data_IF_275358161828
#
_entry.id   IF_275358161828
#
_cell.length_a   1.000
_cell.length_b   1.000
_cell.length_c   1.000
_cell.angle_alpha   90.00
_cell.angle_beta   90.00
_cell.angle_gamma   90.00
#
_symmetry.space_group_name_H-M   'P 1'
#
loop_
_entity.id
_entity.type
_entity.pdbx_description
1 polymer ?
#
# COMPACT_ATOMS: atom_id res chain seq x y z
N UNK A 1 -23.72 -21.08 10.30
CA UNK A 1 -23.28 -19.67 9.69
C UNK A 1 -23.55 -18.18 9.85
N UNK A 2 -23.18 -17.30 10.65
CA UNK A 2 -23.43 -16.07 10.51
C UNK A 2 -23.29 -15.32 9.49
N UNK A 3 -24.41 -14.69 8.57
CA UNK A 3 -23.89 -13.52 7.75
C UNK A 3 -23.12 -12.47 8.05
N UNK A 4 -22.87 -12.52 8.82
CA UNK A 4 -21.85 -11.38 9.58
C UNK A 4 -21.24 -11.42 10.83
N UNK A 5 -19.89 -11.31 10.79
CA UNK A 5 -19.22 -11.07 12.08
C UNK A 5 -18.64 -9.77 12.40
N UNK A 6 -18.47 -9.48 13.48
CA UNK A 6 -18.17 -8.12 14.27
C UNK A 6 -17.15 -8.26 15.50
N UNK A 7 -16.13 -7.87 15.32
CA UNK A 7 -14.56 -8.20 16.59
C UNK A 7 -14.30 -6.66 16.67
N UNK A 8 -14.26 -6.52 18.16
CA UNK A 8 -13.73 -5.29 18.23
C UNK A 8 -12.65 -5.36 19.66
N UNK A 9 -11.35 -5.16 19.59
CA UNK A 9 -10.53 -5.38 20.74
C UNK A 9 -9.65 -3.91 21.02
N UNK A 10 -9.68 -3.67 22.53
CA UNK A 10 -9.14 -1.87 22.98
C UNK A 10 -8.18 -2.41 24.43
N UNK A 11 -7.23 -1.86 24.12
CA UNK A 11 -6.16 -1.88 25.58
C UNK A 11 -4.76 -1.91 24.73
N UNK A 12 -3.44 -2.12 25.44
CA UNK A 12 -2.08 -1.97 24.70
C UNK A 12 -1.80 -2.71 23.88
N UNK A 13 -2.50 -3.91 23.83
CA UNK A 13 -2.37 -5.41 23.25
C UNK A 13 -3.75 -6.03 22.60
N UNK A 14 -4.14 -5.16 21.38
CA UNK A 14 -5.71 -5.57 21.20
C UNK A 14 -5.81 -6.36 19.63
N UNK A 15 -6.22 -7.62 20.07
CA UNK A 15 -6.67 -8.27 18.71
C UNK A 15 -8.01 -8.92 18.23
N UNK A 16 -8.53 -8.28 16.98
CA UNK A 16 -9.82 -9.14 16.74
C UNK A 16 -10.07 -9.74 15.47
N UNK A 17 -10.58 -10.95 15.27
CA UNK A 17 -11.11 -11.86 14.40
C UNK A 17 -12.48 -11.89 14.08
N UNK A 18 -12.87 -11.28 12.88
CA UNK A 18 -13.71 -11.73 12.53
C UNK A 18 -14.28 -12.44 11.03
N UNK A 19 -15.34 -13.40 10.94
CA UNK A 19 -14.78 -14.11 10.05
C UNK A 19 -16.44 -14.09 9.56
N UNK A 20 -17.25 -14.59 8.41
CA UNK A 20 -18.49 -14.44 7.64
C UNK A 20 -18.45 -14.32 6.13
N UNK A 21 -19.26 -14.09 5.94
CA UNK A 21 -19.94 -13.38 4.66
C UNK A 21 -19.72 -11.83 4.60
N UNK A 22 -19.83 -11.24 5.43
CA UNK A 22 -19.12 -9.32 6.20
C UNK A 22 -18.45 -10.10 7.24
N UNK A 23 -17.07 -9.63 6.85
CA UNK A 23 -15.90 -9.67 7.85
C UNK A 23 -16.01 -8.46 8.49
N UNK A 24 -15.73 -8.26 10.07
CA UNK A 24 -15.64 -6.23 10.30
C UNK A 24 -14.73 -7.08 11.48
N UNK A 25 -13.38 -6.68 11.47
CA UNK A 25 -12.48 -6.46 12.69
C UNK A 25 -11.76 -5.25 13.10
N UNK A 26 -11.97 -4.62 14.13
CA UNK A 26 -11.18 -3.56 14.46
C UNK A 26 -10.51 -3.35 15.70
N UNK A 27 -8.65 -2.79 16.09
CA UNK A 27 -8.52 -2.86 16.91
C UNK A 27 -7.84 -1.64 17.10
N UNK A 28 -7.65 -0.89 18.40
CA UNK A 28 -6.92 -0.14 18.92
C UNK A 28 -6.07 -0.11 20.13
N UNK A 29 -5.16 0.23 20.30
CA UNK A 29 -4.07 0.36 21.48
C UNK A 29 -2.76 0.62 20.96
N UNK A 30 -2.03 0.35 21.83
CA UNK A 30 -0.34 0.40 21.61
C UNK A 30 0.14 -0.52 20.66
N UNK A 31 -0.59 -1.75 20.78
CA UNK A 31 -0.15 -2.62 19.54
C UNK A 31 -1.60 -3.55 19.02
N UNK A 32 -2.07 -3.39 17.92
CA UNK A 32 -3.42 -3.58 17.67
C UNK A 32 -3.14 -4.78 16.74
N UNK A 33 -3.96 -5.62 16.23
CA UNK A 33 -4.07 -7.15 14.91
C UNK A 33 -5.61 -7.13 14.75
N UNK A 34 -5.44 -6.38 13.45
CA UNK A 34 -7.40 -6.85 12.92
C UNK A 34 -7.21 -7.59 11.90
N UNK A 35 -8.03 -9.15 11.72
CA UNK A 35 -7.82 -10.03 11.48
C UNK A 35 -9.53 -9.68 10.52
N UNK A 36 -10.39 -9.68 9.63
CA UNK A 36 -11.65 -10.10 8.63
C UNK A 36 -11.07 -10.42 7.18
N UNK A 37 -12.31 -11.93 7.17
CA UNK A 37 -12.53 -12.72 6.42
C UNK A 37 -14.24 -13.17 6.13
N UNK A 38 -14.05 -12.94 4.73
CA UNK A 38 -15.32 -13.29 4.04
C UNK A 38 -15.55 -13.32 2.59
N UNK A 39 -16.81 -13.33 2.29
CA UNK A 39 -17.15 -12.44 0.87
C UNK A 39 -16.39 -10.59 0.75
N UNK A 40 -16.76 -10.03 1.71
CA UNK A 40 -16.38 -9.02 2.18
C UNK A 40 -15.62 -8.96 3.54
N UNK A 41 -14.30 -8.59 3.64
CA UNK A 41 -13.29 -8.22 4.65
C UNK A 41 -13.21 -6.91 5.13
N UNK A 42 -13.37 -6.33 5.91
CA UNK A 42 -12.61 -5.17 6.58
C UNK A 42 -11.74 -4.95 7.97
N UNK A 43 -10.61 -4.63 7.94
CA UNK A 43 -10.03 -4.65 9.04
C UNK A 43 -8.97 -3.42 8.99
N UNK A 44 -9.32 -3.13 10.12
CA UNK A 44 -8.63 -1.70 10.68
C UNK A 44 -8.26 -2.01 12.16
N UNK A 45 -6.59 -1.37 12.31
CA UNK A 45 -5.89 -1.64 13.33
C UNK A 45 -5.13 -0.12 13.61
N UNK A 46 -5.40 0.44 14.44
CA UNK A 46 -4.64 1.66 15.17
C UNK A 46 -3.91 1.54 16.38
N UNK A 47 -2.67 2.26 16.60
CA UNK A 47 -1.73 2.11 17.44
C UNK A 47 -0.29 2.95 17.36
N UNK A 48 0.72 2.41 18.39
CA UNK A 48 1.92 2.61 17.69
C UNK A 48 2.37 1.47 16.67
N UNK A 49 1.79 0.34 16.82
CA UNK A 49 1.97 -0.83 15.60
C UNK A 49 0.56 -0.97 15.33
N UNK A 50 0.27 -1.09 14.31
CA UNK A 50 -0.80 -1.75 14.05
C UNK A 50 -0.87 -2.52 12.30
N UNK A 51 -1.40 -3.80 12.57
CA UNK A 51 -1.45 -4.68 11.35
C UNK A 51 -3.04 -5.23 11.68
N UNK A 52 -3.16 -4.94 9.99
CA UNK A 52 -4.59 -5.14 9.37
C UNK A 52 -4.43 -5.78 8.37
N UNK A 53 -5.33 -7.18 8.72
CA UNK A 53 -5.47 -8.36 7.24
C UNK A 53 -6.77 -8.27 6.84
N UNK A 54 -7.57 -8.37 5.96
CA UNK A 54 -8.43 -8.36 5.07
C UNK A 54 -8.89 -9.48 3.70
N UNK A 55 -9.40 -10.04 4.01
CA UNK A 55 -9.36 -11.35 2.63
C UNK A 55 -10.68 -11.63 2.15
N UNK A 56 -11.03 -11.64 1.10
CA UNK A 56 -12.14 -11.66 0.55
C UNK A 56 -12.37 -12.18 -0.84
N UNK A 57 -13.32 -11.99 -1.88
CA UNK A 57 -13.95 -11.30 -2.89
C UNK A 57 -13.77 -9.80 -2.95
N UNK A 58 -14.16 -8.92 -2.06
CA UNK A 58 -13.20 -7.92 -1.67
C UNK A 58 -13.29 -7.88 -0.05
N UNK A 59 -11.45 -7.06 0.01
CA UNK A 59 -10.38 -7.05 1.05
C UNK A 59 -10.20 -5.43 0.98
N UNK A 60 -10.39 -5.17 2.54
CA UNK A 60 -10.10 -3.48 2.94
C UNK A 60 -9.54 -3.63 4.10
N UNK A 61 -7.86 -3.22 4.05
CA UNK A 61 -7.21 -3.36 5.34
C UNK A 61 -6.81 -1.76 5.88
N UNK A 62 -6.96 -1.37 6.75
CA UNK A 62 -6.04 -0.06 7.32
C UNK A 62 -5.49 -0.05 8.13
N UNK A 63 -4.05 0.19 8.22
CA UNK A 63 -2.94 0.23 9.53
C UNK A 63 -2.80 1.46 9.77
N UNK A 64 -2.93 2.14 10.82
CA UNK A 64 -2.27 3.85 11.13
C UNK A 64 -1.86 3.08 12.53
N UNK A 65 -0.55 4.55 12.59
CA UNK A 65 0.27 4.06 13.81
C UNK A 65 1.47 5.14 14.00
N UNK A 66 2.75 4.72 14.31
CA UNK A 66 4.13 5.05 13.93
C UNK A 66 4.40 3.84 12.73
N UNK A 67 4.12 2.93 13.07
CA UNK A 67 4.19 1.42 12.45
C UNK A 67 2.73 0.70 11.97
N UNK A 68 2.52 1.50 10.70
CA UNK A 68 1.57 0.40 10.19
C UNK A 68 1.47 -0.51 8.73
N UNK A 69 0.84 -1.83 8.88
CA UNK A 69 1.12 -2.44 7.75
C UNK A 69 -0.40 -3.26 7.26
N UNK A 70 -0.60 -3.09 6.56
CA UNK A 70 -1.96 -3.23 5.93
C UNK A 70 -1.89 -4.29 4.46
N UNK A 71 -2.43 -5.62 4.92
CA UNK A 71 -2.53 -6.62 3.72
C UNK A 71 -4.21 -6.78 3.11
N UNK A 72 -4.55 -6.23 2.22
CA UNK A 72 -5.81 -6.84 1.56
C UNK A 72 -5.63 -7.97 0.52
N UNK A 73 -5.87 -8.66 0.41
CA UNK A 73 -6.37 -10.04 -0.94
C UNK A 73 -7.53 -10.21 -1.32
N UNK A 74 -7.67 -10.44 -2.32
CA UNK A 74 -8.98 -10.75 -3.11
C UNK A 74 -9.16 -10.57 -4.53
N UNK A 75 -10.45 -10.75 -5.61
CA UNK A 75 -10.74 -9.92 -6.63
C UNK A 75 -10.47 -8.81 -6.74
N UNK A 76 -10.74 -7.90 -5.75
CA UNK A 76 -10.51 -6.70 -5.25
C UNK A 76 -9.84 -6.41 -3.86
N UNK A 77 -8.89 -5.61 -4.03
CA UNK A 77 -7.95 -5.65 -2.61
C UNK A 77 -7.79 -3.94 -2.28
N UNK A 78 -7.84 -3.40 -0.88
CA UNK A 78 -7.34 -2.34 -0.75
C UNK A 78 -6.67 -1.92 -0.08
N UNK A 79 -5.73 -2.23 0.18
CA UNK A 79 -4.54 -1.79 1.46
C UNK A 79 -4.00 -0.12 1.66
N UNK A 80 -4.21 0.18 3.12
CA UNK A 80 -4.05 1.86 3.36
C UNK A 80 -2.97 1.61 4.81
N UNK A 81 -1.16 1.98 4.48
CA UNK A 81 -0.65 2.12 5.49
C UNK A 81 -0.38 3.89 5.96
N UNK A 82 -0.24 4.08 6.88
CA UNK A 82 0.04 5.32 7.12
C UNK A 82 1.17 5.49 8.40
N UNK A 83 2.01 6.58 8.82
CA UNK A 83 2.93 6.45 10.00
C UNK A 83 4.21 6.76 9.97
N UNK A 84 5.24 6.92 10.97
CA UNK A 84 6.54 7.28 10.51
C UNK A 84 6.90 5.89 9.98
N UNK A 85 7.11 4.60 9.63
CA UNK A 85 6.81 3.30 8.81
C UNK A 85 5.48 3.41 8.37
N UNK A 86 4.91 2.87 6.91
CA UNK A 86 3.62 2.18 6.55
C UNK A 86 4.11 1.08 5.07
N UNK A 87 3.53 0.12 5.85
CA UNK A 87 4.06 -0.83 4.43
C UNK A 87 2.09 -1.03 4.10
N UNK A 88 1.75 -1.22 2.58
CA UNK A 88 0.44 -1.96 2.18
C UNK A 88 1.20 -2.48 0.98
N UNK A 89 0.12 -3.71 1.27
CA UNK A 89 0.10 -4.59 0.13
C UNK A 89 -0.93 -5.15 0.13
N UNK A 90 -1.85 -4.89 -1.85
CA UNK A 90 -2.89 -5.16 -2.27
C UNK A 90 -2.73 -6.29 -3.37
N UNK A 91 -3.37 -7.03 -3.37
CA UNK A 91 -3.14 -8.45 -3.86
C UNK A 91 -4.74 -8.69 -4.70
N UNK A 92 -4.81 -9.44 -6.01
CA UNK A 92 -6.19 -9.51 -6.82
C UNK A 92 -6.28 -9.31 -7.86
N UNK A 93 -7.31 -9.46 -8.73
CA UNK A 93 -7.59 -9.16 -10.07
C UNK A 93 -7.26 -7.18 -10.16
N UNK A 94 -7.72 -6.52 -9.12
CA UNK A 94 -7.43 -5.25 -8.77
C UNK A 94 -7.19 -4.99 -7.52
N UNK A 95 -6.01 -4.38 -7.69
CA UNK A 95 -5.44 -4.34 -6.19
C UNK A 95 -5.16 -3.18 -6.06
N UNK A 96 -5.00 -2.28 -4.98
CA UNK A 96 -5.14 -0.78 -4.52
C UNK A 96 -3.92 -0.59 -3.57
N UNK A 97 -3.19 -0.19 -3.34
CA UNK A 97 -2.40 -0.28 -2.01
C UNK A 97 -1.83 1.27 -2.28
N UNK A 98 -1.97 2.25 -0.41
CA UNK A 98 -1.33 3.56 -0.81
C UNK A 98 -0.49 3.19 0.61
N UNK A 99 1.01 3.86 0.92
CA UNK A 99 1.75 3.67 1.79
C UNK A 99 2.23 5.05 1.83
N UNK A 100 2.01 6.19 3.17
CA UNK A 100 2.23 7.40 3.46
C UNK A 100 2.90 7.54 4.29
N UNK A 101 4.21 8.43 5.14
CA UNK A 101 4.84 8.08 6.00
C UNK A 101 6.26 9.29 5.30
N UNK A 102 7.01 8.29 6.80
CA UNK A 102 8.50 9.24 6.32
C UNK A 102 9.06 7.99 5.32
N UNK A 103 8.54 6.60 5.85
CA UNK A 103 9.31 5.08 5.20
C UNK A 103 7.78 4.46 4.97
N UNK A 104 7.39 4.78 3.24
CA UNK A 104 6.35 4.29 3.09
C UNK A 104 6.78 3.00 1.88
N UNK A 105 6.27 1.75 2.24
CA UNK A 105 6.33 0.66 1.17
C UNK A 105 4.61 0.38 0.63
N UNK A 106 4.46 0.80 -0.92
CA UNK A 106 3.38 0.22 -1.38
C UNK A 106 3.58 -0.53 -2.72
N UNK A 107 2.89 -1.97 -2.61
CA UNK A 107 3.27 -3.00 -3.62
C UNK A 107 1.78 -3.22 -3.93
N UNK A 108 1.34 -3.00 -4.87
CA UNK A 108 -0.29 -3.57 -5.59
C UNK A 108 0.07 -4.75 -7.24
N UNK A 109 -0.19 -5.79 -6.37
CA UNK A 109 -0.42 -6.94 -7.41
C UNK A 109 -1.26 -7.19 -7.98
N UNK A 110 -1.49 -7.93 -9.04
CA UNK A 110 -2.81 -8.18 -9.91
C UNK A 110 -2.70 -7.64 -11.31
N UNK A 111 -4.09 -7.77 -12.07
CA UNK A 111 -4.07 -7.65 -13.81
C UNK A 111 -3.93 -6.05 -13.42
N UNK A 112 -5.00 -4.89 -12.83
CA UNK A 112 -4.74 -3.88 -12.68
C UNK A 112 -4.22 -3.47 -11.09
N UNK A 113 -3.11 -3.26 -11.02
CA UNK A 113 -2.18 -2.92 -9.64
C UNK A 113 -2.19 -1.65 -9.34
N UNK A 114 -2.34 -0.64 -8.69
CA UNK A 114 -2.37 0.71 -8.35
C UNK A 114 -1.19 0.86 -7.07
N UNK A 115 -0.31 1.19 -7.51
CA UNK A 115 0.85 1.23 -6.03
C UNK A 115 0.96 2.53 -5.83
N UNK A 116 0.51 3.88 -4.66
CA UNK A 116 0.93 4.89 -4.22
C UNK A 116 2.07 5.00 -2.94
N UNK A 117 2.71 5.53 -2.98
CA UNK A 117 3.84 6.03 -1.83
C UNK A 117 4.09 6.68 -1.61
N UNK A 118 3.62 7.93 -0.97
CA UNK A 118 3.66 9.69 -0.99
C UNK A 118 4.57 9.70 0.19
N UNK A 119 5.66 9.08 0.97
CA UNK A 119 6.28 9.47 1.80
C UNK A 119 7.47 9.78 1.42
N UNK A 120 8.69 10.69 2.37
CA UNK A 120 9.47 11.03 2.10
C UNK A 120 10.81 10.06 1.75
N UNK A 121 10.88 8.87 2.53
CA UNK A 121 11.26 7.61 1.47
C UNK A 121 10.61 6.60 0.51
N UNK A 122 9.39 6.81 0.11
CA UNK A 122 8.33 6.42 -0.18
C UNK A 122 8.64 5.24 -1.45
N UNK A 123 8.70 3.88 -1.75
CA UNK A 123 8.92 2.94 -2.75
C UNK A 123 7.64 2.30 -3.03
N UNK A 124 7.29 2.55 -4.29
CA UNK A 124 5.52 1.95 -4.91
C UNK A 124 6.25 1.14 -6.05
N UNK A 125 5.80 -0.12 -6.34
CA UNK A 125 6.00 -1.22 -6.88
C UNK A 125 4.31 -1.77 -7.33
N UNK A 126 4.31 -1.83 -8.41
CA UNK A 126 3.19 -2.47 -9.63
C UNK A 126 3.79 -3.33 -10.30
N UNK A 127 3.36 -5.17 -9.90
CA UNK A 127 4.08 -5.87 -9.52
C UNK A 127 3.22 -6.81 -10.62
N UNK A 128 2.06 -5.76 -10.96
CA UNK A 128 0.91 -6.82 -12.28
C UNK A 128 1.53 -6.17 -13.88
N UNK A 129 0.67 -7.01 -14.70
CA UNK A 129 0.76 -6.77 -15.93
C UNK A 129 0.10 -5.19 -16.67
N UNK A 130 -0.55 -5.00 -16.08
CA UNK A 130 -1.70 -3.44 -16.53
C UNK A 130 -1.38 -2.39 -15.35
N UNK A 131 -0.18 -2.73 -13.98
CA UNK A 131 -0.12 -1.60 -13.51
C UNK A 131 0.08 -0.34 -13.31
N UNK A 132 -0.16 0.12 -12.26
CA UNK A 132 0.36 1.80 -12.22
C UNK A 132 1.61 2.18 -10.54
N UNK A 133 2.63 2.39 -10.56
CA UNK A 133 3.55 2.72 -9.77
C UNK A 133 3.56 4.46 -9.56
N UNK A 134 3.13 4.87 -8.32
CA UNK A 134 3.92 6.54 -8.32
C UNK A 134 4.53 6.79 -6.94
N UNK A 135 5.32 7.40 -7.21
CA UNK A 135 6.03 7.89 -6.13
C UNK A 135 6.33 9.64 -6.19
N UNK A 136 5.80 10.02 -4.91
CA UNK A 136 5.36 11.29 -4.90
C UNK A 136 6.03 12.33 -3.90
N UNK A 137 6.28 11.59 -2.89
CA UNK A 137 7.25 11.72 -1.69
C UNK A 137 8.91 12.32 -2.01
N UNK A 138 9.63 12.86 -1.28
CA UNK A 138 10.88 13.52 -1.08
C UNK A 138 11.92 12.50 -1.96
N UNK A 139 12.40 11.24 -1.62
CA UNK A 139 13.66 10.77 -2.25
C UNK A 139 12.77 9.45 -2.88
N UNK A 140 11.14 9.65 -3.17
CA UNK A 140 10.49 8.73 -3.73
C UNK A 140 10.89 7.50 -4.80
N UNK A 141 10.68 6.71 -4.58
CA UNK A 141 11.01 5.71 -5.82
C UNK A 141 9.82 4.47 -6.46
N UNK A 142 9.63 4.32 -7.80
CA UNK A 142 8.75 3.90 -8.40
C UNK A 142 9.48 2.62 -8.86
N UNK A 143 9.10 0.88 -9.14
CA UNK A 143 9.43 0.18 -10.02
C UNK A 143 7.69 -0.32 -10.31
N UNK A 144 8.29 -0.75 -11.87
CA UNK A 144 7.00 -1.70 -11.80
C UNK A 144 7.51 -3.07 -13.26
N UNK A 145 6.63 -3.99 -13.37
CA UNK A 145 6.82 -4.92 -14.47
C UNK A 145 7.20 -4.03 -15.62
N UNK A 146 7.51 -4.76 -16.55
CA UNK A 146 7.36 -4.96 -17.96
C UNK A 146 5.92 -4.23 -17.94
N UNK A 147 5.36 -3.05 -19.14
CA UNK A 147 4.21 -2.55 -19.34
C UNK A 147 3.48 -1.65 -18.00
N UNK A 148 3.93 -1.89 -17.28
CA UNK A 148 3.30 -1.09 -15.79
C UNK A 148 3.95 0.67 -16.34
N UNK A 149 2.52 1.53 -15.66
CA UNK A 149 3.08 2.55 -15.74
C UNK A 149 4.03 3.40 -14.92
N UNK A 150 4.84 4.21 -14.62
CA UNK A 150 5.54 4.93 -13.59
C UNK A 150 5.06 6.30 -13.39
N UNK A 151 5.49 6.77 -12.33
CA UNK A 151 5.06 8.41 -12.00
C UNK A 151 5.96 8.88 -10.96
N UNK A 152 6.77 9.55 -11.05
CA UNK A 152 7.87 10.16 -10.47
C UNK A 152 7.81 11.49 -10.33
N UNK A 153 7.93 11.71 -8.75
CA UNK A 153 8.20 13.44 -8.93
C UNK A 153 9.06 13.76 -8.17
N UNK A 154 10.24 14.80 -8.11
CA UNK A 154 11.47 15.35 -7.78
C UNK A 154 10.59 16.09 -6.60
N UNK A 155 11.27 16.14 -5.80
CA UNK A 155 11.31 17.70 -4.69
C UNK A 155 12.65 17.77 -3.96
N UNK A 156 12.23 19.12 -4.22
CA UNK A 156 13.37 20.19 -3.16
C UNK A 156 13.27 19.43 -1.35
N UNK A 157 14.29 19.61 -0.70
CA UNK A 157 14.47 19.66 0.88
C UNK A 157 12.85 20.10 1.46
N UNK A 158 12.86 21.64 0.90
CA UNK A 158 11.46 21.96 1.44
C UNK A 158 10.47 21.91 0.45
N UNK A 159 10.40 20.60 0.48
CA UNK A 159 9.09 19.77 -0.35
C UNK A 159 8.74 20.20 -1.60
N UNK A 160 8.92 21.50 -2.21
CA UNK A 160 8.76 21.97 -3.41
C UNK A 160 8.45 21.17 -4.41
N UNK A 161 7.87 21.03 -5.49
CA UNK A 161 7.76 19.82 -6.44
C UNK A 161 9.08 20.80 -7.93
N UNK A 162 10.14 19.94 -8.01
CA UNK A 162 11.16 20.44 -9.03
C UNK A 162 10.63 19.84 -10.28
N UNK A 163 10.45 18.27 -10.60
CA UNK A 163 10.09 18.01 -11.86
C UNK A 163 9.42 17.25 -11.44
N UNK A 164 8.22 16.69 -12.65
CA UNK A 164 7.28 15.56 -12.59
C UNK A 164 7.71 14.81 -13.90
N UNK A 165 7.53 13.33 -14.24
CA UNK A 165 7.77 12.44 -15.03
C UNK A 165 6.54 11.39 -15.06
N UNK A 166 6.43 10.84 -16.24
CA UNK A 166 5.64 9.53 -16.40
C UNK A 166 6.68 8.82 -17.57
N UNK A 167 6.15 7.67 -17.22
CA UNK A 167 6.88 6.82 -18.63
C UNK A 167 6.22 5.24 -18.48
N UNK A 168 6.50 4.63 -19.00
CA UNK A 168 6.14 2.78 -19.34
C UNK A 168 7.61 2.01 -18.50
N UNK A 169 7.34 1.33 -17.40
CA UNK A 169 8.22 0.04 -17.40
C UNK A 169 8.73 -1.02 -18.95
N UNK A 170 9.52 -1.25 -19.11
CA UNK A 170 10.09 -1.84 -20.40
C UNK A 170 10.44 -1.14 -21.63
N UNK A 171 10.32 0.30 -21.85
CA UNK A 171 10.28 1.53 -22.78
C UNK A 171 11.26 2.56 -22.29
N UNK A 172 11.57 3.21 -23.53
CA UNK A 172 12.28 4.34 -23.58
C UNK A 172 13.50 4.55 -22.55
N UNK A 173 14.47 3.48 -22.51
CA UNK A 173 15.34 2.99 -21.46
C UNK A 173 14.92 2.98 -20.10
N UNK A 174 13.65 2.98 -19.76
CA UNK A 174 12.96 2.83 -18.13
C UNK A 174 12.92 0.88 -18.16
N UNK A 175 13.63 0.10 -17.59
CA UNK A 175 14.23 -1.07 -17.36
C UNK A 175 12.80 -1.80 -16.68
N UNK A 176 12.21 -2.61 -16.61
CA UNK A 176 11.50 -3.53 -16.23
C UNK A 176 12.17 -3.97 -14.97
N UNK A 177 11.32 -4.14 -14.00
CA UNK A 177 11.35 -4.93 -12.30
C UNK A 177 12.40 -4.09 -11.77
N UNK A 178 13.52 -2.56 -12.28
CA UNK A 178 13.92 -1.72 -11.66
C UNK A 178 13.26 -0.38 -10.73
N UNK A 179 14.15 0.04 -9.66
CA UNK A 179 13.45 1.04 -8.73
C UNK A 179 14.29 2.55 -9.54
N UNK A 180 13.38 3.44 -10.06
CA UNK A 180 13.47 4.52 -10.60
C UNK A 180 13.21 5.70 -9.49
N UNK A 181 13.97 6.63 -9.22
CA UNK A 181 13.73 8.00 -8.80
C UNK A 181 13.58 9.22 -9.56
N UNK A 182 13.47 10.34 -9.46
CA UNK A 182 13.20 11.65 -10.71
C UNK A 182 14.88 12.64 -10.06
N UNK A 183 15.91 12.77 -10.79
CA UNK A 183 16.87 13.43 -9.99
C UNK A 183 17.01 14.29 -11.86
N UNK A 184 17.29 15.70 -11.29
CA UNK A 184 17.44 16.54 -12.55
C UNK A 184 16.02 16.72 -13.69
N UNK A 185 14.89 16.21 -13.53
CA UNK A 185 13.76 15.89 -14.41
C UNK A 185 14.45 14.21 -15.13
N UNK A 186 15.12 13.61 -14.82
CA UNK A 186 15.75 12.16 -15.40
C UNK A 186 15.42 11.26 -14.09
N UNK A 187 14.82 9.99 -15.06
CA UNK A 187 14.81 8.79 -14.14
C UNK A 187 16.19 8.36 -13.93
N UNK A 188 16.18 7.88 -13.01
CA UNK A 188 17.96 7.25 -12.46
C UNK A 188 17.85 5.52 -11.62
N UNK A 189 18.50 5.21 -12.14
CA UNK A 189 18.08 3.81 -11.32
C UNK A 189 18.75 3.72 -10.04
N UNK A 190 17.73 3.43 -8.67
CA UNK A 190 18.05 3.07 -7.79
C UNK A 190 17.97 1.38 -7.11
N UNK A 191 18.86 1.26 -5.70
CA UNK A 191 18.66 0.38 -5.34
C UNK A 191 17.26 0.64 -4.41
#
# INVERSE_FOLDING_TARGET
SGRRGAATASGDWGAATASGRRGAATTSGEQGAATASGDWGAATASGYQGAATASGIGGAATASGDWGAATASGEQGAATASGIGGAATASGTRGAATASGRRGAATASGYQGAATASGEQGAATASGEQGAATASGYEGKARGKDGCALFLVERSTSGEILNAWAGVAGRDDIKSDTFYRLVGGKPVEVA
#
